data_IF_920029222550
#
_entry.id   IF_920029222550
#
_cell.length_a   1.000
_cell.length_b   1.000
_cell.length_c   1.000
_cell.angle_alpha   90.00
_cell.angle_beta   90.00
_cell.angle_gamma   90.00
#
_symmetry.space_group_name_H-M   'P 1'
#
loop_
_entity.id
_entity.type
_entity.pdbx_description
1 polymer ?
#
# COMPACT_ATOMS: atom_id res chain seq x y z
N UNK A 1 -41.00 -39.87 9.19
CA UNK A 1 -40.06 -39.68 9.99
C UNK A 1 -38.84 -39.19 9.28
N UNK A 2 -37.85 -38.36 9.00
CA UNK A 2 -36.71 -37.76 9.64
C UNK A 2 -35.91 -38.60 9.22
N UNK A 3 -34.74 -37.92 8.55
CA UNK A 3 -33.78 -36.96 9.01
C UNK A 3 -33.52 -36.21 8.30
N UNK A 4 -33.59 -34.25 8.06
CA UNK A 4 -32.74 -34.27 7.53
C UNK A 4 -30.95 -33.88 7.61
N UNK A 5 -30.33 -34.08 7.06
CA UNK A 5 -28.77 -34.17 7.45
C UNK A 5 -28.33 -32.60 7.11
N UNK A 6 -27.38 -32.24 8.23
CA UNK A 6 -27.30 -30.72 7.77
C UNK A 6 -26.08 -30.40 7.02
N UNK A 7 -26.30 -28.94 6.54
CA UNK A 7 -25.16 -28.61 5.74
C UNK A 7 -23.89 -29.03 6.06
N UNK A 8 -23.04 -29.81 5.92
CA UNK A 8 -21.33 -29.89 6.46
C UNK A 8 -20.95 -28.32 6.19
N UNK A 9 -20.51 -28.13 7.63
CA UNK A 9 -20.09 -27.14 8.52
C UNK A 9 -18.31 -27.21 7.58
N UNK A 10 -18.31 -25.86 6.36
CA UNK A 10 -17.19 -25.64 6.30
C UNK A 10 -16.51 -25.69 7.52
N UNK A 11 -15.30 -26.41 7.60
CA UNK A 11 -14.15 -26.54 8.64
C UNK A 11 -13.43 -25.10 8.79
N UNK A 12 -14.27 -24.05 9.51
CA UNK A 12 -13.47 -23.15 9.91
C UNK A 12 -11.83 -23.16 10.36
N UNK A 13 -11.29 -22.91 10.32
CA UNK A 13 -10.00 -22.46 10.60
C UNK A 13 -8.71 -24.32 10.07
N UNK A 14 -8.58 -24.21 8.66
CA UNK A 14 -7.07 -24.93 8.33
C UNK A 14 -6.19 -23.73 8.15
N UNK A 15 -5.42 -23.71 9.25
CA UNK A 15 -3.91 -23.21 9.81
C UNK A 15 -3.50 -21.72 9.08
N UNK A 16 -3.67 -21.08 9.68
CA UNK A 16 -2.88 -19.73 9.78
C UNK A 16 -1.75 -20.10 10.19
N UNK A 17 -0.64 -20.34 9.95
CA UNK A 17 1.08 -20.43 10.65
C UNK A 17 1.90 -19.23 10.54
N UNK A 18 2.70 -19.30 11.51
CA UNK A 18 3.53 -18.51 11.88
C UNK A 18 4.81 -18.14 10.25
N UNK A 19 4.22 -18.73 9.42
CA UNK A 19 5.11 -18.56 8.15
C UNK A 19 3.82 -17.44 7.59
N UNK A 20 2.82 -17.38 7.50
CA UNK A 20 1.48 -16.49 7.44
C UNK A 20 2.23 -15.18 7.66
N UNK A 21 2.34 -15.29 8.80
CA UNK A 21 3.04 -13.68 9.77
C UNK A 21 4.31 -13.23 9.06
N UNK A 22 5.09 -14.25 8.76
CA UNK A 22 6.42 -14.02 8.51
C UNK A 22 6.35 -13.71 6.98
N UNK A 23 5.59 -13.96 6.07
CA UNK A 23 5.21 -13.06 4.83
C UNK A 23 4.44 -11.89 4.68
N UNK A 24 3.63 -11.58 5.32
CA UNK A 24 2.89 -10.50 5.54
C UNK A 24 3.62 -9.53 6.33
N UNK A 25 4.69 -9.65 7.55
CA UNK A 25 5.43 -8.50 7.54
C UNK A 25 6.77 -8.26 6.83
N UNK A 26 6.82 -9.28 5.82
CA UNK A 26 7.98 -9.31 4.47
C UNK A 26 7.09 -8.47 3.40
N UNK A 27 5.95 -8.66 3.50
CA UNK A 27 5.32 -7.98 1.97
C UNK A 27 4.86 -6.48 2.64
N UNK A 28 4.38 -5.88 3.78
CA UNK A 28 4.51 -5.06 4.42
C UNK A 28 6.09 -4.00 4.78
N UNK A 29 7.05 -4.70 4.93
CA UNK A 29 8.32 -4.37 4.70
C UNK A 29 8.59 -3.53 3.27
N UNK A 30 8.30 -4.42 2.23
CA UNK A 30 8.75 -4.44 1.00
C UNK A 30 7.70 -3.33 0.56
N UNK A 31 6.53 -2.98 0.72
CA UNK A 31 5.40 -1.63 0.62
C UNK A 31 5.76 -0.72 1.68
N UNK A 32 6.64 -0.70 2.43
CA UNK A 32 6.97 0.34 3.41
C UNK A 32 8.44 1.56 1.98
N UNK A 33 8.80 0.22 2.00
CA UNK A 33 10.15 0.93 0.52
C UNK A 33 9.79 1.43 -0.39
N UNK A 34 8.66 0.65 -1.16
CA UNK A 34 7.86 1.31 -1.87
C UNK A 34 7.42 2.83 -2.04
N UNK A 35 6.58 2.68 -0.69
CA UNK A 35 6.07 3.85 -0.35
C UNK A 35 7.04 5.42 -0.27
N UNK A 36 8.44 4.93 0.53
CA UNK A 36 9.64 5.73 0.39
C UNK A 36 10.47 6.53 -0.60
N UNK A 37 9.92 5.46 -1.78
CA UNK A 37 10.20 5.31 -3.81
C UNK A 37 9.41 6.63 -4.17
N UNK A 38 8.18 6.16 -3.99
CA UNK A 38 7.27 7.24 -4.25
C UNK A 38 6.83 8.75 -3.49
N UNK A 39 7.65 9.17 -2.64
CA UNK A 39 7.63 9.93 -1.85
C UNK A 39 9.23 10.56 -2.13
N UNK A 40 9.98 10.17 -2.65
CA UNK A 40 11.42 10.81 -3.05
C UNK A 40 10.93 11.26 -4.39
N UNK A 41 10.32 10.11 -5.32
CA UNK A 41 9.52 10.62 -7.11
C UNK A 41 9.20 12.06 -6.65
N UNK A 42 7.71 11.97 -6.03
CA UNK A 42 7.23 13.23 -5.82
C UNK A 42 8.02 14.50 -5.28
N UNK A 43 9.08 14.41 -4.64
CA UNK A 43 9.94 15.65 -4.43
C UNK A 43 10.92 15.70 -5.80
N UNK A 44 11.09 14.84 -6.57
CA UNK A 44 11.98 15.05 -7.66
C UNK A 44 11.10 15.92 -8.59
N UNK A 45 9.67 15.23 -8.73
CA UNK A 45 8.41 16.08 -9.73
C UNK A 45 8.17 17.88 -9.68
N UNK A 46 8.28 17.77 -8.02
CA UNK A 46 8.06 18.86 -7.42
C UNK A 46 9.49 20.05 -8.08
N UNK A 47 10.40 19.55 -8.23
CA UNK A 47 11.75 20.05 -8.20
C UNK A 47 11.47 20.35 -9.75
N UNK A 48 11.25 19.45 -10.72
CA UNK A 48 10.98 19.27 -12.26
C UNK A 48 10.67 21.00 -12.63
N UNK A 49 9.45 20.65 -12.07
CA UNK A 49 8.61 21.64 -11.97
C UNK A 49 8.33 23.31 -11.99
N UNK A 50 9.81 22.90 -10.82
CA UNK A 50 9.91 24.34 -11.28
C UNK A 50 11.61 24.76 -11.32
N UNK A 51 11.87 23.94 -12.11
CA UNK A 51 13.11 24.00 -13.08
C UNK A 51 12.46 24.27 -14.61
N UNK A 52 11.41 23.36 -14.72
CA UNK A 52 10.68 23.98 -15.96
C UNK A 52 10.70 25.50 -16.72
N UNK A 53 11.55 26.12 -17.09
CA UNK A 53 11.90 27.48 -17.62
C UNK A 53 11.93 27.06 -19.11
N UNK A 54 11.32 28.44 -19.91
CA UNK A 54 11.46 28.35 -21.69
C UNK A 54 12.78 28.61 -21.55
N UNK A 55 13.46 28.02 -22.89
CA UNK A 55 14.87 28.81 -23.36
C UNK A 55 15.47 29.89 -23.58
N UNK A 56 14.12 30.33 -24.53
CA UNK A 56 14.07 31.67 -24.71
C UNK A 56 12.82 32.11 -25.10
N UNK A 57 12.49 33.42 -24.55
CA UNK A 57 11.52 34.15 -24.81
C UNK A 57 10.04 34.46 -25.92
N UNK A 58 10.98 33.40 -26.80
CA UNK A 58 9.87 33.37 -28.00
C UNK A 58 8.88 32.45 -27.62
N UNK A 59 7.04 32.64 -28.31
CA UNK A 59 6.20 32.33 -28.25
C UNK A 59 6.25 30.90 -27.82
N UNK A 60 6.91 29.66 -29.05
CA UNK A 60 7.32 28.71 -29.12
C UNK A 60 7.88 28.35 -27.88
N UNK A 61 9.00 28.83 -27.36
CA UNK A 61 9.44 28.05 -25.82
C UNK A 61 8.68 28.54 -25.03
N UNK A 62 7.79 29.58 -24.84
CA UNK A 62 7.04 29.80 -23.81
C UNK A 62 5.76 28.64 -23.70
N UNK A 63 5.33 28.15 -24.58
CA UNK A 63 4.64 27.11 -24.99
C UNK A 63 5.05 26.18 -24.61
N UNK A 64 6.10 25.84 -24.46
CA UNK A 64 6.79 24.11 -24.80
C UNK A 64 6.97 24.45 -23.32
N UNK A 65 7.73 24.80 -22.40
CA UNK A 65 7.70 25.14 -20.98
C UNK A 65 6.54 25.40 -20.19
N UNK A 66 5.69 25.88 -20.81
CA UNK A 66 4.19 25.31 -19.70
C UNK A 66 3.46 24.18 -20.32
N UNK A 67 3.54 23.72 -21.51
CA UNK A 67 3.14 22.20 -21.60
C UNK A 67 3.76 21.09 -21.20
N UNK A 68 4.99 21.41 -20.49
CA UNK A 68 6.42 20.78 -19.85
C UNK A 68 5.55 20.58 -18.39
N UNK A 69 5.24 22.15 -17.91
CA UNK A 69 5.09 22.02 -16.95
C UNK A 69 3.54 21.66 -16.26
N UNK A 70 2.70 21.57 -17.25
CA UNK A 70 1.17 20.73 -17.41
C UNK A 70 1.32 19.24 -17.02
N UNK A 71 2.55 18.48 -18.08
CA UNK A 71 2.47 17.12 -18.15
C UNK A 71 3.26 16.90 -16.86
N UNK A 72 4.15 17.18 -16.30
CA UNK A 72 4.79 17.10 -14.72
C UNK A 72 3.66 17.53 -13.56
N UNK A 73 2.80 18.53 -13.46
CA UNK A 73 1.58 18.51 -12.73
C UNK A 73 0.33 17.08 -13.05
N UNK A 74 0.42 16.60 -13.87
CA UNK A 74 -0.17 15.31 -14.49
C UNK A 74 0.42 14.40 -13.71
N UNK A 75 1.66 14.39 -13.81
CA UNK A 75 2.87 12.88 -13.37
C UNK A 75 2.52 13.19 -11.52
N UNK A 76 2.84 13.95 -10.97
CA UNK A 76 2.76 14.47 -9.83
C UNK A 76 1.40 13.89 -8.71
N UNK A 77 0.10 14.88 -9.58
CA UNK A 77 -1.55 14.53 -9.09
C UNK A 77 -1.42 12.74 -9.61
N UNK A 78 -0.46 11.67 -10.48
CA UNK A 78 -0.42 10.43 -10.33
C UNK A 78 0.20 10.03 -9.22
N UNK A 79 1.34 10.55 -8.64
CA UNK A 79 2.33 10.12 -7.89
C UNK A 79 1.37 10.15 -6.49
N UNK A 80 0.82 11.34 -5.95
CA UNK A 80 -0.02 11.24 -5.07
C UNK A 80 -0.93 10.81 -4.89
N UNK A 81 -1.94 9.74 -5.80
CA UNK A 81 -2.68 9.10 -5.99
C UNK A 81 -2.26 7.60 -5.60
N UNK A 82 -1.12 7.42 -6.34
CA UNK A 82 -0.15 6.07 -6.15
C UNK A 82 0.10 6.20 -4.52
N UNK A 83 0.52 7.08 -4.19
CA UNK A 83 0.83 7.15 -2.74
C UNK A 83 0.05 7.01 -1.62
N UNK A 84 -1.31 7.36 -1.88
CA UNK A 84 -2.60 7.06 -1.35
C UNK A 84 -3.23 6.14 -1.48
N UNK A 85 -3.32 4.90 -2.34
CA UNK A 85 -3.40 3.72 -2.55
C UNK A 85 -2.03 3.08 -1.61
N UNK A 86 -1.07 3.01 -1.84
CA UNK A 86 -0.27 1.99 -0.90
C UNK A 86 0.21 2.77 0.42
N UNK A 87 -0.48 3.78 0.90
CA UNK A 87 -1.02 4.24 2.20
C UNK A 87 -1.94 3.28 2.88
N UNK A 88 -3.12 3.35 2.06
CA UNK A 88 -4.32 2.16 2.32
C UNK A 88 -3.74 0.85 1.96
N UNK A 89 -3.11 0.71 1.60
CA UNK A 89 -2.69 -1.16 1.37
C UNK A 89 -2.12 -1.16 2.80
N UNK A 90 -1.01 -0.34 3.14
CA UNK A 90 -0.44 -0.83 4.15
C UNK A 90 -1.16 -0.72 5.34
N UNK A 91 -2.25 0.23 5.41
CA UNK A 91 -2.71 0.20 6.92
C UNK A 91 -3.11 -1.06 6.84
N UNK A 92 -4.35 -1.54 5.76
CA UNK A 92 -4.89 -3.17 5.65
C UNK A 92 -3.70 -4.03 6.30
N UNK A 93 -2.77 -4.73 5.37
CA UNK A 93 -2.17 -4.73 6.12
C UNK A 93 -1.49 -5.32 7.39
N UNK A 94 -1.17 -3.55 7.97
CA UNK A 94 -0.89 -3.53 9.27
C UNK A 94 -2.04 -4.08 10.11
N UNK A 95 -3.13 -3.70 9.93
CA UNK A 95 -4.22 -4.15 10.90
C UNK A 95 -4.48 -6.07 10.69
N UNK A 96 -4.71 -6.21 9.49
CA UNK A 96 -4.36 -8.24 9.47
C UNK A 96 -3.18 -8.47 10.16
N UNK A 97 -2.63 -7.75 10.45
CA UNK A 97 -1.14 -8.23 10.72
C UNK A 97 -1.28 -8.02 12.46
N UNK A 98 -2.18 -7.46 12.52
CA UNK A 98 -2.17 -7.07 14.41
C UNK A 98 -3.49 -8.33 14.93
N UNK A 99 -4.37 -8.13 13.87
CA UNK A 99 -5.33 -9.03 14.15
C UNK A 99 -4.90 -10.54 14.71
N UNK A 100 -4.13 -11.00 13.60
CA UNK A 100 -3.35 -12.05 13.88
C UNK A 100 -2.42 -12.78 15.02
N UNK A 101 -1.16 -11.57 15.37
CA UNK A 101 -0.60 -11.32 15.90
C UNK A 101 -1.79 -11.79 17.61
N UNK A 102 -2.88 -11.10 17.60
CA UNK A 102 -3.62 -10.99 18.69
C UNK A 102 -4.04 -12.36 19.00
N UNK A 103 -4.46 -12.99 17.52
CA UNK A 103 -5.56 -14.27 18.05
C UNK A 103 -4.75 -15.49 18.40
N UNK A 104 -3.09 -15.39 17.71
CA UNK A 104 -1.84 -16.54 18.56
C UNK A 104 -2.02 -15.70 19.84
N UNK A 105 -1.49 -15.17 20.60
CA UNK A 105 -1.68 -14.77 21.63
C UNK A 105 -2.73 -15.23 22.72
N UNK A 106 -3.72 -14.87 21.90
CA UNK A 106 -4.75 -15.59 23.07
C UNK A 106 -4.98 -16.93 22.97
N UNK A 107 -4.85 -17.35 22.00
CA UNK A 107 -4.45 -19.05 22.28
C UNK A 107 -3.77 -19.55 22.60
N UNK A 108 -2.69 -18.91 22.97
CA UNK A 108 -1.54 -19.22 23.39
C UNK A 108 -1.76 -18.97 25.16
N UNK A 109 -2.44 -17.86 25.12
CA UNK A 109 -2.79 -18.05 26.78
C UNK A 109 -3.78 -19.05 27.52
N UNK A 110 -5.35 -19.04 26.04
CA UNK A 110 -6.45 -20.35 26.72
C UNK A 110 -5.53 -21.76 26.83
N UNK A 111 -3.72 -22.02 26.06
CA UNK A 111 -3.18 -23.35 26.27
C UNK A 111 -2.71 -23.25 27.69
N UNK A 112 -2.43 -21.72 28.06
CA UNK A 112 -1.87 -21.78 29.53
C UNK A 112 -2.22 -21.85 30.46
N UNK A 113 -3.74 -21.93 30.30
CA UNK A 113 -4.69 -21.75 31.61
C UNK A 113 -4.76 -23.36 31.72
N UNK A 114 -4.76 -24.27 30.58
CA UNK A 114 -5.42 -25.81 31.23
C UNK A 114 -4.35 -26.52 32.15
#
# INVERSE_FOLDING_TARGET
MSEAGEPGAVPADAGRSSADLAELHAVLRKWRTEREEILADGRELARAVGLAAPPAQDSMSVLHAQATKQSLGELQRHNDALLQQVDSYIEKLAAALQDMQQGEEDAAEEFRRI
#
